data_IF_518350054951
#
_entry.id   IF_518350054951
#
_cell.length_a   1.000
_cell.length_b   1.000
_cell.length_c   1.000
_cell.angle_alpha   90.00
_cell.angle_beta   90.00
_cell.angle_gamma   90.00
#
_symmetry.space_group_name_H-M   'P 1'
#
loop_
_entity.id
_entity.type
_entity.pdbx_description
1 polymer ?
#
# COMPACT_ATOMS: atom_id res chain seq x y z
N UNK A 1 -23.28 -20.58 32.27
CA UNK A 1 -22.96 -18.84 31.65
C UNK A 1 -24.29 -18.26 31.52
N UNK A 2 -25.19 -17.61 32.35
CA UNK A 2 -26.33 -17.10 31.97
C UNK A 2 -26.46 -15.90 32.52
N UNK A 3 -27.04 -14.85 31.77
CA UNK A 3 -27.07 -13.39 32.07
C UNK A 3 -26.13 -13.11 31.62
N UNK A 4 -25.50 -13.20 30.64
CA UNK A 4 -23.96 -12.98 29.68
C UNK A 4 -23.95 -12.40 28.76
N UNK A 5 -23.10 -12.19 27.65
CA UNK A 5 -23.14 -11.18 26.47
C UNK A 5 -22.66 -12.72 25.65
N UNK A 6 -22.71 -13.55 25.52
CA UNK A 6 -22.60 -14.62 24.72
C UNK A 6 -23.22 -14.38 23.52
N UNK A 7 -22.38 -14.17 21.83
CA UNK A 7 -22.91 -13.98 20.63
C UNK A 7 -23.58 -15.16 19.72
N UNK A 8 -22.35 -16.04 20.04
CA UNK A 8 -22.45 -17.77 19.30
C UNK A 8 -21.60 -18.46 20.00
N UNK A 9 -21.50 -19.59 19.75
CA UNK A 9 -20.77 -20.95 20.28
C UNK A 9 -20.08 -21.52 19.01
N UNK A 10 -19.00 -21.78 19.25
CA UNK A 10 -19.02 -22.23 18.12
C UNK A 10 -18.77 -23.95 17.69
N UNK A 11 -17.98 -24.54 16.74
CA UNK A 11 -18.32 -25.80 16.96
C UNK A 11 -17.02 -26.21 17.45
N UNK A 12 -17.29 -27.89 18.35
CA UNK A 12 -16.35 -28.39 19.38
C UNK A 12 -16.16 -27.17 20.30
N UNK A 13 -16.58 -26.09 20.81
CA UNK A 13 -16.68 -25.21 21.65
C UNK A 13 -16.66 -26.13 23.52
N UNK A 14 -17.43 -27.15 23.49
CA UNK A 14 -17.71 -28.16 24.41
C UNK A 14 -17.03 -29.36 23.94
N UNK A 15 -16.40 -29.77 23.42
CA UNK A 15 -16.17 -31.24 22.67
C UNK A 15 -15.50 -32.13 24.10
N UNK A 16 -14.77 -31.38 24.65
CA UNK A 16 -13.80 -31.84 25.68
C UNK A 16 -14.77 -32.30 27.31
N UNK A 17 -15.78 -31.53 27.40
CA UNK A 17 -16.78 -31.42 28.65
C UNK A 17 -17.34 -33.04 28.79
N UNK A 18 -17.05 -33.87 28.44
CA UNK A 18 -18.01 -35.37 28.21
C UNK A 18 -18.34 -35.40 29.51
N UNK A 19 -17.88 -35.17 30.36
CA UNK A 19 -18.61 -35.17 32.30
C UNK A 19 -19.64 -34.44 32.40
N UNK A 20 -19.86 -33.19 31.54
CA UNK A 20 -20.13 -32.31 31.69
C UNK A 20 -22.04 -32.68 31.96
N UNK A 21 -22.59 -32.84 33.03
CA UNK A 21 -23.84 -32.99 33.29
C UNK A 21 -24.88 -31.67 33.11
N UNK A 22 -24.85 -30.45 33.43
CA UNK A 22 -25.57 -29.03 33.13
C UNK A 22 -24.90 -28.27 32.28
N UNK A 23 -25.67 -27.34 31.41
CA UNK A 23 -25.36 -26.25 30.89
C UNK A 23 -26.20 -25.15 30.81
N UNK A 24 -26.19 -24.06 31.20
CA UNK A 24 -26.89 -22.90 31.33
C UNK A 24 -26.37 -22.12 30.80
N UNK A 25 -26.72 -21.46 29.23
CA UNK A 25 -26.49 -20.34 28.82
C UNK A 25 -27.85 -19.10 28.53
N UNK A 26 -28.74 -19.21 29.24
CA UNK A 26 -29.92 -18.70 29.40
C UNK A 26 -29.67 -17.27 29.76
N UNK A 27 -30.29 -16.23 29.12
CA UNK A 27 -30.39 -14.89 29.47
C UNK A 27 -29.00 -14.03 28.92
N UNK A 28 -28.54 -14.87 27.05
CA UNK A 28 -27.66 -14.25 26.65
C UNK A 28 -28.07 -13.72 25.11
N UNK A 29 -27.03 -13.56 24.32
CA UNK A 29 -27.81 -13.14 22.89
C UNK A 29 -27.39 -14.04 21.85
N UNK A 30 -27.44 -15.39 22.03
CA UNK A 30 -27.25 -16.02 20.95
C UNK A 30 -28.27 -16.16 20.06
N UNK A 31 -27.98 -15.76 18.94
CA UNK A 31 -28.84 -15.51 17.03
C UNK A 31 -28.91 -16.93 16.86
N UNK A 32 -27.45 -18.12 16.63
CA UNK A 32 -27.43 -18.97 15.66
C UNK A 32 -26.65 -19.70 16.95
N UNK A 33 -26.70 -21.38 16.21
CA UNK A 33 -26.14 -22.36 16.49
C UNK A 33 -25.48 -23.26 15.97
N UNK A 34 -24.43 -23.13 16.12
CA UNK A 34 -23.56 -23.94 15.07
C UNK A 34 -23.54 -25.58 14.97
N UNK A 35 -23.63 -25.51 13.84
CA UNK A 35 -24.04 -27.17 13.25
C UNK A 35 -23.39 -28.36 14.91
N UNK A 36 -22.45 -28.27 15.07
CA UNK A 36 -21.40 -29.06 16.06
C UNK A 36 -21.26 -28.63 17.17
N UNK A 37 -22.15 -27.85 17.72
CA UNK A 37 -22.01 -27.02 18.75
C UNK A 37 -21.88 -27.41 19.92
N UNK A 38 -22.82 -28.34 20.31
CA UNK A 38 -22.81 -29.43 21.47
C UNK A 38 -22.52 -30.77 21.50
N UNK A 39 -21.35 -30.68 20.04
CA UNK A 39 -20.53 -32.54 20.29
C UNK A 39 -19.56 -32.75 21.22
N UNK A 40 -19.72 -34.23 21.35
CA UNK A 40 -19.27 -34.76 22.74
C UNK A 40 -19.78 -35.10 24.04
N UNK A 41 -21.21 -33.79 24.23
CA UNK A 41 -21.64 -33.92 25.55
C UNK A 41 -22.83 -34.91 25.66
N UNK A 42 -22.25 -36.43 25.78
CA UNK A 42 -23.10 -37.15 25.95
C UNK A 42 -23.90 -37.57 27.39
N UNK A 43 -23.16 -36.78 28.15
CA UNK A 43 -23.76 -36.70 29.69
C UNK A 43 -24.10 -35.96 29.98
N UNK A 44 -25.03 -35.17 28.98
CA UNK A 44 -25.38 -34.17 29.29
C UNK A 44 -27.12 -34.31 29.51
N UNK A 45 -27.38 -34.11 30.65
CA UNK A 45 -28.69 -33.87 31.39
C UNK A 45 -29.43 -32.52 31.14
N UNK A 46 -28.96 -31.47 31.33
CA UNK A 46 -29.70 -30.26 31.79
C UNK A 46 -29.15 -29.40 30.33
N UNK A 47 -30.08 -28.51 29.44
CA UNK A 47 -29.30 -27.68 28.21
C UNK A 47 -30.27 -26.86 28.87
N UNK A 48 -29.84 -25.42 29.40
CA UNK A 48 -31.13 -24.36 29.07
C UNK A 48 -30.12 -22.97 27.70
N UNK A 49 -30.89 -22.83 27.05
CA UNK A 49 -31.09 -21.96 25.75
C UNK A 49 -32.06 -20.73 25.86
N UNK A 50 -32.40 -21.07 27.21
CA UNK A 50 -33.93 -20.12 27.19
C UNK A 50 -33.68 -18.44 27.33
N UNK A 51 -34.21 -17.45 26.83
CA UNK A 51 -34.11 -15.40 26.69
C UNK A 51 -32.43 -15.63 25.66
N UNK A 52 -32.59 -16.24 24.61
CA UNK A 52 -31.43 -15.87 23.43
C UNK A 52 -32.53 -15.35 22.31
N UNK A 53 -31.76 -15.51 21.30
CA UNK A 53 -32.24 -14.66 19.45
C UNK A 53 -32.08 -15.62 18.96
N UNK A 54 -32.50 -17.14 19.44
CA UNK A 54 -32.21 -17.99 18.03
C UNK A 54 -33.54 -18.45 17.70
N UNK A 55 -33.34 -18.68 15.84
CA UNK A 55 -34.52 -18.64 14.92
C UNK A 55 -34.73 -20.20 14.74
N UNK A 56 -33.85 -20.89 14.33
CA UNK A 56 -33.30 -22.33 13.99
C UNK A 56 -32.57 -22.97 14.76
N UNK A 57 -33.01 -24.38 15.13
CA UNK A 57 -31.89 -25.41 15.89
C UNK A 57 -31.44 -26.43 14.95
N UNK A 58 -30.24 -26.34 14.65
CA UNK A 58 -29.87 -27.34 13.49
C UNK A 58 -30.11 -28.74 14.40
N UNK A 59 -30.32 -29.93 13.09
CA UNK A 59 -30.17 -31.11 14.01
C UNK A 59 -28.88 -32.01 14.84
N UNK A 60 -28.41 -31.82 13.82
CA UNK A 60 -26.63 -31.83 13.65
C UNK A 60 -26.08 -31.50 15.32
N UNK A 61 -26.89 -30.34 15.67
CA UNK A 61 -26.17 -29.68 16.79
C UNK A 61 -26.18 -30.71 17.97
N UNK A 62 -27.57 -31.42 18.47
CA UNK A 62 -28.21 -32.29 19.20
C UNK A 62 -27.94 -33.45 19.05
N UNK A 63 -27.50 -34.05 17.97
CA UNK A 63 -26.91 -35.29 17.83
C UNK A 63 -26.39 -35.84 19.17
N UNK A 64 -25.33 -35.38 19.91
CA UNK A 64 -24.51 -36.00 20.60
C UNK A 64 -25.68 -36.05 22.11
N UNK A 65 -26.77 -35.50 22.74
CA UNK A 65 -27.33 -35.55 23.17
C UNK A 65 -28.11 -36.18 23.63
N UNK A 66 -27.43 -37.55 24.10
CA UNK A 66 -28.24 -39.01 24.27
C UNK A 66 -28.79 -38.86 25.52
N UNK A 67 -28.46 -38.17 26.63
CA UNK A 67 -28.72 -38.61 27.93
C UNK A 67 -29.60 -37.56 28.60
N UNK A 68 -30.29 -36.10 27.77
CA UNK A 68 -30.45 -35.16 27.86
C UNK A 68 -31.89 -35.54 28.79
N UNK A 69 -32.49 -34.83 29.46
CA UNK A 69 -33.69 -34.58 30.29
C UNK A 69 -34.57 -33.76 30.71
N UNK A 70 -33.67 -32.59 30.18
CA UNK A 70 -34.37 -30.93 30.31
C UNK A 70 -33.78 -30.35 29.18
N UNK A 71 -34.76 -29.70 28.29
CA UNK A 71 -34.20 -28.66 27.59
C UNK A 71 -35.20 -27.46 27.95
N UNK A 72 -34.61 -26.15 27.97
CA UNK A 72 -35.23 -25.10 27.36
C UNK A 72 -35.45 -24.12 26.74
N UNK A 73 -35.70 -24.09 25.47
CA UNK A 73 -35.36 -23.28 24.27
C UNK A 73 -36.90 -22.18 24.52
N UNK A 74 -37.26 -21.70 25.70
CA UNK A 74 -38.41 -20.62 25.96
C UNK A 74 -37.61 -19.15 25.54
N UNK A 75 -38.39 -18.20 24.90
CA UNK A 75 -38.02 -17.08 24.99
C UNK A 75 -37.24 -16.46 23.73
N UNK A 76 -37.36 -17.53 22.58
CA UNK A 76 -36.55 -17.40 21.75
C UNK A 76 -37.05 -16.92 19.89
N UNK A 77 -36.86 -16.59 19.05
CA UNK A 77 -37.46 -15.82 17.91
C UNK A 77 -37.82 -16.97 17.52
N UNK A 78 -38.60 -18.05 17.60
CA UNK A 78 -38.29 -19.71 16.61
C UNK A 78 -38.87 -19.75 15.36
N UNK A 79 -38.47 -20.00 14.70
CA UNK A 79 -39.08 -20.26 13.18
C UNK A 79 -39.16 -21.51 13.15
N UNK A 80 -40.77 -22.00 13.12
CA UNK A 80 -41.11 -23.42 12.86
C UNK A 80 -41.72 -23.75 12.20
N UNK A 81 -40.47 -23.52 10.67
CA UNK A 81 -41.40 -24.28 9.60
C UNK A 81 -40.60 -25.89 9.67
N UNK A 82 -41.01 -26.46 7.99
CA UNK A 82 -40.82 -27.94 8.41
C UNK A 82 -39.34 -28.14 8.77
N UNK A 83 -38.26 -27.44 9.10
CA UNK A 83 -36.74 -27.52 9.11
C UNK A 83 -37.09 -27.62 10.98
N UNK A 84 -37.79 -27.14 11.31
CA UNK A 84 -37.72 -26.80 12.96
C UNK A 84 -38.79 -28.45 13.17
N UNK A 85 -39.36 -29.20 12.30
CA UNK A 85 -40.43 -30.43 12.90
C UNK A 85 -39.58 -31.36 13.27
N UNK A 86 -38.32 -31.67 13.36
CA UNK A 86 -37.36 -32.83 13.63
C UNK A 86 -37.39 -32.19 15.88
N UNK A 87 -37.18 -31.05 15.68
CA UNK A 87 -36.94 -30.22 17.41
C UNK A 87 -38.18 -30.75 18.01
N UNK A 88 -39.49 -30.54 17.33
CA UNK A 88 -40.65 -30.34 17.88
C UNK A 88 -41.09 -31.92 17.85
N UNK A 89 -40.86 -32.77 17.14
CA UNK A 89 -40.38 -34.51 17.29
C UNK A 89 -39.40 -34.74 18.34
N UNK A 90 -38.72 -34.52 18.48
CA UNK A 90 -37.57 -34.70 19.58
C UNK A 90 -37.94 -34.69 20.68
N UNK A 91 -38.06 -33.56 21.12
CA UNK A 91 -39.18 -32.96 22.20
C UNK A 91 -40.08 -33.77 22.96
N UNK A 92 -40.79 -34.10 21.98
CA UNK A 92 -41.95 -34.65 22.63
C UNK A 92 -41.48 -36.22 22.74
N UNK A 93 -40.89 -37.22 22.07
CA UNK A 93 -40.60 -38.20 22.30
C UNK A 93 -39.52 -38.55 23.68
N UNK A 94 -38.85 -37.68 23.72
CA UNK A 94 -38.14 -38.36 25.37
C UNK A 94 -38.85 -37.12 26.82
N UNK A 95 -39.81 -36.65 26.63
CA UNK A 95 -40.40 -35.86 27.24
C UNK A 95 -39.24 -34.53 27.98
N UNK A 96 -38.85 -34.12 27.29
CA UNK A 96 -38.00 -33.59 27.55
C UNK A 96 -37.67 -31.61 27.57
N UNK A 97 -39.14 -30.66 27.37
CA UNK A 97 -39.15 -29.74 27.23
C UNK A 97 -40.47 -29.38 28.35
N UNK A 98 -39.79 -29.08 29.74
CA UNK A 98 -40.22 -27.94 30.93
C UNK A 98 -40.56 -26.92 30.75
N UNK A 99 -40.64 -26.41 29.40
CA UNK A 99 -40.91 -24.65 28.78
C UNK A 99 -41.61 -24.42 28.33
N UNK A 100 -42.58 -22.86 28.07
CA UNK A 100 -43.39 -22.74 27.43
C UNK A 100 -43.13 -22.49 25.91
N UNK A 101 -41.94 -22.91 25.01
CA UNK A 101 -41.41 -22.29 24.25
C UNK A 101 -42.24 -22.24 22.77
N UNK A 102 -42.67 -21.25 21.91
CA UNK A 102 -43.89 -21.11 21.31
C UNK A 102 -42.73 -20.75 19.87
N UNK A 103 -43.59 -21.24 19.01
CA UNK A 103 -42.98 -20.75 17.34
C UNK A 103 -43.14 -19.16 17.31
N UNK A 104 -42.27 -18.51 16.74
CA UNK A 104 -43.41 -17.38 16.82
C UNK A 104 -43.17 -16.83 15.26
N UNK A 105 -42.38 -17.47 14.29
CA UNK A 105 -43.31 -17.40 12.88
C UNK A 105 -42.86 -19.13 12.43
N UNK A 106 -43.38 -19.79 10.92
CA UNK A 106 -44.16 -18.44 9.76
C UNK A 106 -45.83 -18.14 10.93
N UNK A 107 -46.51 -17.59 10.03
CA UNK A 107 -47.75 -16.80 11.19
C UNK A 107 -48.70 -18.15 11.16
N UNK A 108 -48.41 -19.28 10.23
CA UNK A 108 -49.61 -20.69 10.47
C UNK A 108 -49.09 -21.27 11.52
N UNK A 109 -48.50 -21.27 12.05
CA UNK A 109 -47.87 -21.96 13.21
C UNK A 109 -47.42 -20.66 14.89
N UNK A 110 -47.47 -19.68 14.19
CA UNK A 110 -47.24 -18.72 15.31
C UNK A 110 -48.04 -18.96 16.42
N UNK A 111 -47.30 -18.23 18.03
CA UNK A 111 -47.75 -19.03 19.36
C UNK A 111 -48.40 -20.39 19.29
N UNK A 112 -47.93 -21.55 18.89
CA UNK A 112 -47.97 -22.53 19.08
C UNK A 112 -46.91 -22.77 20.27
N UNK A 113 -47.37 -23.97 20.79
CA UNK A 113 -46.09 -24.27 21.15
C UNK A 113 -45.56 -25.54 21.14
N UNK A 114 -44.20 -25.18 20.72
CA UNK A 114 -43.74 -26.31 20.33
C UNK A 114 -44.27 -28.02 20.83
N UNK A 115 -44.21 -28.14 22.10
CA UNK A 115 -44.78 -29.27 22.71
C UNK A 115 -45.91 -30.20 22.22
N UNK A 116 -46.94 -28.97 21.85
CA UNK A 116 -48.25 -29.30 21.13
C UNK A 116 -48.39 -29.38 19.64
N UNK A 117 -47.83 -28.64 18.79
CA UNK A 117 -48.01 -28.51 17.62
C UNK A 117 -47.51 -29.60 17.00
N UNK A 118 -49.03 -30.21 15.92
CA UNK A 118 -48.67 -31.13 14.97
C UNK A 118 -47.85 -31.21 14.15
N UNK A 119 -46.45 -32.38 13.52
CA UNK A 119 -45.74 -32.25 12.52
C UNK A 119 -46.47 -31.81 11.08
N UNK A 120 -47.53 -32.34 10.99
CA UNK A 120 -47.61 -31.73 9.80
C UNK A 120 -48.67 -29.94 9.39
N UNK A 121 -47.99 -29.24 11.04
CA UNK A 121 -48.10 -27.48 10.55
C UNK A 121 -47.34 -27.14 10.35
N UNK A 122 -45.78 -27.55 10.36
CA UNK A 122 -44.57 -27.45 10.17
C UNK A 122 -44.26 -27.72 8.62
N UNK A 123 -44.26 -26.76 7.98
CA UNK A 123 -44.67 -26.58 6.44
C UNK A 123 -43.39 -25.57 6.08
N UNK A 124 -42.48 -25.77 4.67
CA UNK A 124 -41.77 -25.15 4.28
C UNK A 124 -42.50 -24.47 3.26
N UNK A 125 -42.25 -23.15 3.09
CA UNK A 125 -43.06 -22.16 2.22
C UNK A 125 -41.74 -21.52 1.05
N UNK A 126 -40.96 -22.43 1.19
CA UNK A 126 -39.61 -22.02 0.36
C UNK A 126 -38.36 -21.54 0.81
N UNK A 127 -37.47 -20.67 0.52
CA UNK A 127 -36.38 -20.25 1.28
C UNK A 127 -36.87 -19.47 2.88
N UNK A 128 -35.70 -19.87 3.56
CA UNK A 128 -35.79 -19.00 4.71
C UNK A 128 -35.85 -17.49 4.75
N UNK A 129 -36.62 -17.17 5.26
CA UNK A 129 -36.59 -15.37 4.80
C UNK A 129 -35.28 -14.65 5.29
N UNK A 130 -34.95 -13.55 4.43
CA UNK A 130 -33.41 -13.33 4.86
C UNK A 130 -33.36 -12.61 6.53
N UNK A 131 -33.89 -12.40 7.40
CA UNK A 131 -34.08 -12.06 8.38
C UNK A 131 -33.58 -13.32 9.20
N UNK A 132 -33.76 -14.14 9.18
CA UNK A 132 -34.01 -15.63 9.64
C UNK A 132 -32.28 -16.10 9.29
N UNK A 133 -32.28 -15.75 8.32
CA UNK A 133 -31.09 -16.49 7.87
C UNK A 133 -29.74 -15.66 7.87
N UNK A 134 -29.53 -14.46 8.11
CA UNK A 134 -28.82 -13.36 8.25
C UNK A 134 -28.25 -13.54 9.91
N UNK A 135 -28.89 -14.21 10.76
CA UNK A 135 -28.93 -14.42 11.96
C UNK A 135 -27.38 -15.60 12.47
N UNK A 136 -27.53 -16.52 11.32
CA UNK A 136 -26.66 -17.36 11.11
C UNK A 136 -24.98 -17.30 10.10
N UNK A 137 -25.87 -16.81 8.79
CA UNK A 137 -25.33 -16.46 7.88
C UNK A 137 -24.96 -14.73 7.69
N UNK A 138 -23.68 -14.27 8.00
CA UNK A 138 -23.33 -12.93 7.50
C UNK A 138 -23.53 -12.34 6.20
N UNK A 139 -22.93 -13.08 4.92
CA UNK A 139 -23.26 -13.10 3.65
C UNK A 139 -24.86 -12.83 3.37
N UNK A 140 -25.90 -12.98 4.03
CA UNK A 140 -26.98 -13.03 3.41
C UNK A 140 -27.30 -11.51 3.93
N UNK A 141 -26.52 -10.58 4.56
CA UNK A 141 -26.91 -8.92 4.08
C UNK A 141 -25.82 -8.67 2.74
N UNK A 142 -25.11 -9.49 2.13
CA UNK A 142 -24.40 -8.99 1.46
C UNK A 142 -23.39 -7.67 1.72
N UNK A 143 -22.45 -7.75 3.00
CA UNK A 143 -21.54 -6.79 3.38
C UNK A 143 -20.50 -6.57 2.42
N UNK A 144 -20.00 -7.20 1.42
CA UNK A 144 -18.92 -7.06 0.38
C UNK A 144 -19.23 -6.42 -0.84
N UNK A 145 -18.75 -5.28 -1.15
CA UNK A 145 -19.00 -4.30 -2.21
C UNK A 145 -17.83 -5.10 -3.49
N UNK A 146 -17.75 -4.49 -4.43
CA UNK A 146 -17.30 -4.00 -5.96
C UNK A 146 -17.12 -5.55 -6.03
N UNK A 147 -17.60 -6.52 -6.68
CA UNK A 147 -17.74 -7.85 -6.61
C UNK A 147 -16.85 -8.97 -5.73
N UNK A 148 -16.42 -8.33 -4.63
CA UNK A 148 -16.23 -9.73 -3.56
C UNK A 148 -17.15 -10.39 -3.28
N UNK A 149 -16.10 -11.62 -3.23
CA UNK A 149 -16.72 -13.05 -2.62
C UNK A 149 -16.96 -13.34 -1.14
N UNK A 150 -17.71 -13.22 -0.91
CA UNK A 150 -17.94 -13.32 0.67
C UNK A 150 -18.36 -14.74 1.12
N UNK A 151 -17.50 -14.82 2.33
CA UNK A 151 -17.40 -16.10 3.42
C UNK A 151 -17.94 -15.91 4.56
N UNK A 152 -18.72 -16.78 5.12
CA UNK A 152 -18.98 -16.15 6.83
C UNK A 152 -18.17 -17.54 7.61
N UNK A 153 -17.67 -16.52 8.00
CA UNK A 153 -16.63 -17.59 9.37
C UNK A 153 -17.61 -17.50 10.88
N UNK A 154 -16.51 -18.43 12.06
CA UNK A 154 -17.36 -18.88 13.03
C UNK A 154 -17.81 -17.32 14.08
N UNK A 155 -19.29 -17.75 13.66
CA UNK A 155 -20.69 -16.84 14.43
C UNK A 155 -21.05 -16.00 12.87
N UNK A 156 -21.56 -14.52 13.50
CA UNK A 156 -22.24 -13.50 12.86
C UNK A 156 -20.32 -13.12 12.37
N UNK A 157 -19.61 -13.28 12.13
CA UNK A 157 -18.70 -12.81 11.28
C UNK A 157 -18.43 -13.10 9.94
N UNK A 158 -17.62 -12.30 9.42
CA UNK A 158 -17.35 -12.35 7.65
C UNK A 158 -15.74 -11.98 7.38
N UNK A 159 -15.54 -12.70 6.34
CA UNK A 159 -14.19 -12.21 5.39
C UNK A 159 -15.11 -11.94 3.92
N UNK A 160 -14.88 -10.37 3.57
CA UNK A 160 -14.65 -10.05 1.95
C UNK A 160 -13.36 -11.02 1.16
N UNK A 161 -13.48 -11.41 0.44
CA UNK A 161 -12.74 -12.16 -0.51
C UNK A 161 -12.05 -10.91 -2.03
N UNK A 162 -11.79 -9.63 -1.60
CA UNK A 162 -11.62 -8.81 -2.56
C UNK A 162 -10.99 -8.88 -3.60
N UNK A 163 -12.35 -8.04 -4.75
CA UNK A 163 -11.13 -8.14 -6.38
C UNK A 163 -10.10 -7.64 -6.61
N UNK A 164 -9.82 -7.90 -7.05
CA UNK A 164 -7.97 -7.40 -7.62
C UNK A 164 -8.37 -5.32 -7.73
N UNK A 165 -7.54 -4.52 -7.22
CA UNK A 165 -7.60 -3.23 -7.43
C UNK A 165 -8.82 -2.99 -5.97
N UNK A 166 -9.23 -3.72 -5.06
CA UNK A 166 -10.02 -3.10 -3.84
C UNK A 166 -9.49 -3.62 -2.64
N UNK A 167 -9.74 -3.06 -1.88
CA UNK A 167 -9.36 -3.18 -0.05
C UNK A 167 -9.93 -2.65 0.65
N UNK A 168 -10.14 -2.74 2.16
CA UNK A 168 -10.93 -2.58 3.27
C UNK A 168 -11.68 -3.64 3.69
N UNK A 169 -12.49 -3.59 4.57
CA UNK A 169 -13.47 -4.71 5.49
C UNK A 169 -14.28 -5.41 4.69
N UNK A 170 -15.20 -4.37 3.73
CA UNK A 170 -15.99 -4.98 2.60
C UNK A 170 -15.74 -4.68 1.39
N UNK A 171 -14.04 -4.43 1.13
CA UNK A 171 -13.24 -4.24 -0.29
C UNK A 171 -14.42 -3.07 -0.96
N UNK A 172 -14.55 -1.89 -0.06
CA UNK A 172 -14.69 -0.60 -0.26
C UNK A 172 -13.98 0.41 -0.90
N UNK A 173 -12.84 -0.01 -0.24
CA UNK A 173 -11.83 1.37 -0.47
C UNK A 173 -10.99 0.83 -2.29
N UNK A 174 -10.70 1.72 -2.92
CA UNK A 174 -10.31 1.32 -4.41
C UNK A 174 -8.54 1.48 -3.79
N UNK A 175 -7.64 0.40 -4.33
CA UNK A 175 -6.45 0.69 -4.28
C UNK A 175 -5.41 1.85 -5.24
N UNK A 176 -5.06 2.82 -4.75
CA UNK A 176 -4.40 4.18 -5.52
C UNK A 176 -2.97 3.36 -5.39
N UNK A 177 -2.80 2.78 -6.59
CA UNK A 177 -1.44 2.11 -6.72
C UNK A 177 -0.43 2.95 -7.28
N UNK A 178 -0.80 4.69 -7.00
CA UNK A 178 0.04 5.50 -7.25
C UNK A 178 0.01 6.88 -6.63
N UNK A 179 -0.05 5.89 -5.03
CA UNK A 179 -0.22 6.43 -4.00
C UNK A 179 1.38 5.95 -3.51
N UNK A 180 1.90 7.14 -2.89
CA UNK A 180 3.68 7.09 -2.73
C UNK A 180 4.47 7.58 -4.12
N UNK A 181 3.59 7.86 -4.99
CA UNK A 181 4.50 8.93 -6.61
C UNK A 181 5.77 7.78 -6.78
N UNK A 182 5.54 6.86 -7.09
CA UNK A 182 6.43 5.46 -8.00
C UNK A 182 7.03 6.01 -8.99
N UNK A 183 6.19 7.15 -9.77
CA UNK A 183 7.11 7.72 -10.95
C UNK A 183 8.34 8.32 -11.03
N UNK A 184 9.46 8.22 -11.28
CA UNK A 184 10.83 8.94 -11.58
C UNK A 184 10.25 10.39 -12.51
N UNK A 185 11.12 11.51 -12.24
CA UNK A 185 11.51 12.26 -13.33
C UNK A 185 10.59 12.67 -13.56
N UNK A 186 9.38 13.12 -12.48
CA UNK A 186 7.96 14.05 -13.00
C UNK A 186 6.76 13.60 -13.63
N UNK A 187 7.31 11.94 -14.31
CA UNK A 187 6.19 10.98 -15.27
C UNK A 187 5.20 11.41 -14.00
N UNK A 188 4.06 10.98 -14.99
CA UNK A 188 2.49 10.89 -15.04
C UNK A 188 1.98 9.04 -14.70
N UNK A 189 2.25 9.61 -12.97
CA UNK A 189 1.56 7.90 -12.78
C UNK A 189 -0.28 7.73 -13.21
N UNK A 190 -0.70 6.77 -13.80
CA UNK A 190 -2.00 6.31 -14.17
C UNK A 190 -2.23 4.90 -13.47
N UNK A 191 -3.34 4.79 -12.44
CA UNK A 191 -3.75 3.42 -12.15
C UNK A 191 -4.55 3.25 -13.23
N UNK A 192 -4.21 1.78 -13.43
CA UNK A 192 -4.56 0.91 -14.53
C UNK A 192 -5.32 0.07 -13.58
N UNK A 193 -6.58 -0.97 -14.85
CA UNK A 193 -7.15 -2.02 -13.96
C UNK A 193 -6.34 -3.46 -12.87
N UNK A 194 -7.07 -3.22 -11.92
CA UNK A 194 -6.99 -4.50 -10.87
C UNK A 194 -6.00 -3.66 -9.91
N UNK A 195 -6.13 -2.52 -10.18
CA UNK A 195 -5.08 -1.47 -8.92
C UNK A 195 -3.91 -1.70 -9.33
N UNK A 196 -3.41 -1.43 -10.39
CA UNK A 196 -2.30 -1.54 -10.79
C UNK A 196 -1.75 -0.64 -11.35
N UNK A 197 -0.60 0.35 -11.90
CA UNK A 197 -0.42 1.47 -12.50
C UNK A 197 0.54 1.86 -13.47
N UNK A 198 1.00 2.47 -14.45
CA UNK A 198 1.81 2.73 -15.71
C UNK A 198 2.33 3.90 -15.33
N UNK A 199 3.35 4.19 -15.69
CA UNK A 199 4.17 5.78 -15.47
C UNK A 199 4.39 6.05 -16.92
N UNK A 200 3.82 7.56 -17.31
CA UNK A 200 4.01 7.74 -18.31
C UNK A 200 4.82 8.55 -18.81
N UNK A 201 6.39 8.20 -19.02
CA UNK A 201 7.12 8.63 -19.18
C UNK A 201 7.26 10.23 -19.79
N UNK A 202 8.01 11.10 -19.32
CA UNK A 202 8.11 12.59 -20.37
C UNK A 202 9.19 12.40 -21.23
N UNK A 203 9.54 12.64 -22.49
CA UNK A 203 10.35 12.85 -23.07
C UNK A 203 11.95 12.85 -22.78
N UNK A 204 13.06 12.04 -23.13
CA UNK A 204 14.35 11.81 -22.67
C UNK A 204 13.96 10.89 -21.71
N UNK A 205 12.93 10.50 -20.86
CA UNK A 205 13.26 9.02 -20.05
C UNK A 205 12.76 8.00 -20.51
N UNK A 206 13.27 6.65 -19.85
CA UNK A 206 12.62 5.62 -20.29
C UNK A 206 12.77 4.90 -19.17
N UNK A 207 11.82 3.15 -19.37
CA UNK A 207 11.62 2.25 -18.05
C UNK A 207 10.61 2.26 -17.09
N UNK A 208 10.11 1.21 -16.69
CA UNK A 208 8.47 0.98 -15.85
C UNK A 208 8.40 2.14 -15.05
N UNK A 209 9.29 2.69 -14.42
CA UNK A 209 9.16 4.06 -13.59
C UNK A 209 9.62 5.20 -13.99
N UNK A 210 10.05 5.38 -14.74
CA UNK A 210 10.55 6.53 -16.10
C UNK A 210 12.23 6.83 -15.41
N UNK A 211 13.02 6.26 -14.80
CA UNK A 211 14.30 5.98 -14.51
C UNK A 211 15.65 6.18 -14.97
N UNK A 212 15.09 5.38 -16.26
CA UNK A 212 16.31 5.75 -17.14
C UNK A 212 16.10 6.51 -17.96
N UNK A 213 17.59 7.71 -18.59
CA UNK A 213 17.69 9.10 -18.93
C UNK A 213 18.46 8.00 -20.73
N UNK A 214 17.53 8.96 -21.41
CA UNK A 214 17.63 8.05 -23.15
C UNK A 214 19.06 8.29 -23.56
N UNK A 215 20.05 7.97 -23.41
CA UNK A 215 20.94 8.04 -24.46
C UNK A 215 21.06 8.96 -26.01
N UNK A 216 21.19 10.03 -25.61
CA UNK A 216 20.97 11.21 -26.70
C UNK A 216 22.48 11.35 -27.38
N UNK A 217 23.44 10.71 -27.24
CA UNK A 217 24.67 10.75 -27.47
C UNK A 217 25.17 9.48 -28.79
N UNK A 218 24.12 8.19 -28.90
CA UNK A 218 24.34 7.28 -29.76
C UNK A 218 24.20 7.94 -31.34
N UNK A 219 23.95 9.02 -31.80
CA UNK A 219 23.79 9.32 -32.70
C UNK A 219 24.71 11.27 -32.57
N UNK A 220 24.98 11.27 -31.92
CA UNK A 220 25.60 12.56 -31.89
C UNK A 220 26.49 13.17 -32.88
N UNK A 221 26.42 14.24 -33.00
CA UNK A 221 27.13 15.09 -34.02
C UNK A 221 28.19 15.44 -34.23
N UNK A 222 28.88 15.32 -33.03
CA UNK A 222 30.23 16.29 -31.84
C UNK A 222 31.27 15.72 -33.19
N UNK A 223 32.02 16.79 -33.08
CA UNK A 223 33.24 16.51 -34.04
C UNK A 223 34.56 16.52 -33.62
N UNK A 224 35.61 16.46 -34.57
CA UNK A 224 37.06 16.54 -34.19
C UNK A 224 37.53 15.95 -32.32
N UNK A 225 37.13 14.86 -32.42
CA UNK A 225 37.15 13.70 -31.63
C UNK A 225 36.58 14.84 -29.96
N UNK A 226 35.65 15.44 -30.36
CA UNK A 226 34.80 15.94 -28.53
C UNK A 226 33.75 14.81 -28.15
N UNK A 227 34.32 14.86 -27.05
CA UNK A 227 33.14 13.67 -26.33
C UNK A 227 31.50 14.34 -26.41
N UNK A 228 30.79 13.12 -26.17
CA UNK A 228 29.43 13.45 -26.31
C UNK A 228 28.86 13.69 -24.50
N UNK A 229 28.07 14.55 -24.34
CA UNK A 229 27.88 14.60 -22.91
C UNK A 229 26.08 14.59 -23.03
N UNK A 230 25.78 13.04 -22.27
CA UNK A 230 24.18 12.92 -22.15
C UNK A 230 23.50 14.10 -21.31
N UNK A 231 22.16 14.19 -22.61
CA UNK A 231 21.34 14.76 -21.17
C UNK A 231 19.60 14.97 -21.54
N UNK A 232 18.79 15.84 -21.19
CA UNK A 232 17.63 14.82 -21.05
C UNK A 232 16.82 15.58 -22.65
N UNK A 233 16.90 14.65 -22.89
CA UNK A 233 16.39 14.78 -24.89
C UNK A 233 17.09 15.83 -25.07
N UNK A 234 18.34 15.66 -25.21
CA UNK A 234 19.16 16.52 -25.87
C UNK A 234 20.40 16.28 -25.51
N UNK A 235 21.89 16.22 -26.26
CA UNK A 235 23.31 16.21 -25.94
C UNK A 235 23.85 17.54 -25.96
N UNK A 236 24.94 17.76 -25.41
CA UNK A 236 26.24 18.65 -25.62
C UNK A 236 27.61 17.88 -25.42
N UNK A 237 28.36 18.71 -26.51
CA UNK A 237 29.57 18.56 -27.06
C UNK A 237 30.79 19.24 -26.60
N UNK A 238 31.39 18.62 -25.80
CA UNK A 238 32.79 18.71 -24.65
C UNK A 238 33.67 18.75 -25.49
N UNK A 239 33.77 20.50 -25.88
CA UNK A 239 35.41 20.78 -27.42
C UNK A 239 36.57 20.43 -26.18
N UNK A 240 37.51 19.84 -27.41
CA UNK A 240 39.18 20.44 -27.08
C UNK A 240 39.34 21.62 -27.09
N UNK A 241 40.84 21.80 -26.68
CA UNK A 241 41.59 23.14 -26.21
C UNK A 241 41.60 23.97 -27.68
N UNK A 242 41.04 23.45 -28.71
CA UNK A 242 41.09 24.14 -30.28
C UNK A 242 39.78 24.12 -31.20
N UNK A 243 38.75 23.48 -30.09
CA UNK A 243 37.56 23.23 -31.00
C UNK A 243 36.02 24.33 -30.85
N UNK A 244 35.54 24.57 -31.10
CA UNK A 244 34.25 25.56 -30.47
C UNK A 244 32.74 25.55 -31.79
N UNK A 245 31.97 25.86 -31.41
CA UNK A 245 30.47 25.82 -32.21
C UNK A 245 29.71 24.61 -31.29
N UNK A 246 28.63 24.56 -31.69
CA UNK A 246 27.97 23.67 -31.04
C UNK A 246 27.82 22.24 -30.87
N UNK A 247 29.16 21.60 -32.14
CA UNK A 247 28.96 20.39 -32.33
C UNK A 247 30.61 20.61 -32.13
N UNK A 248 31.36 21.71 -31.84
CA UNK A 248 32.97 21.28 -31.77
C UNK A 248 33.09 21.43 -33.95
N UNK A 249 32.92 21.86 -34.16
CA UNK A 249 32.63 21.65 -35.92
C UNK A 249 34.01 22.95 -35.95
N UNK A 250 33.85 24.39 -35.41
CA UNK A 250 34.68 24.94 -36.20
C UNK A 250 36.10 25.00 -35.18
N UNK A 251 36.96 25.00 -35.90
CA UNK A 251 38.78 25.08 -35.49
C UNK A 251 38.58 26.61 -34.83
N UNK A 252 39.23 27.04 -33.89
CA UNK A 252 39.74 28.13 -33.03
C UNK A 252 41.26 28.39 -33.48
N UNK A 253 41.25 29.49 -33.72
CA UNK A 253 42.85 30.02 -33.57
C UNK A 253 42.95 30.77 -32.79
N UNK A 254 44.44 30.49 -32.29
CA UNK A 254 45.28 31.42 -30.93
C UNK A 254 44.78 33.24 -31.48
N UNK A 255 45.15 33.79 -30.32
CA UNK A 255 44.93 35.11 -30.36
C UNK A 255 42.99 35.38 -30.94
N UNK A 256 42.42 34.63 -31.00
CA UNK A 256 40.81 35.17 -31.23
C UNK A 256 40.14 35.38 -30.36
N UNK A 257 39.24 35.86 -30.09
CA UNK A 257 38.25 36.32 -28.68
C UNK A 257 37.59 35.18 -28.36
N UNK A 258 37.73 33.81 -28.49
CA UNK A 258 37.19 32.98 -28.14
C UNK A 258 38.28 31.85 -27.56
N UNK A 259 39.39 32.15 -27.90
CA UNK A 259 40.71 31.72 -27.59
C UNK A 259 41.93 32.39 -27.37
N UNK A 260 42.19 33.26 -26.37
CA UNK A 260 43.59 34.03 -25.98
C UNK A 260 43.98 32.86 -24.56
N UNK A 261 45.51 32.87 -24.83
CA UNK A 261 45.91 32.26 -23.97
C UNK A 261 46.60 33.39 -22.93
N UNK A 262 47.10 33.90 -23.55
CA UNK A 262 47.74 35.49 -22.53
C UNK A 262 46.66 35.75 -21.56
N UNK A 263 47.32 35.68 -20.46
CA UNK A 263 46.82 36.38 -19.12
C UNK A 263 47.49 37.94 -18.85
N UNK A 264 46.80 38.19 -17.53
CA UNK A 264 47.30 39.63 -17.62
C UNK A 264 47.03 40.66 -18.33
N UNK A 265 46.60 40.43 -18.92
CA UNK A 265 46.61 42.39 -19.94
C UNK A 265 47.31 41.38 -20.87
N UNK A 266 48.47 40.51 -21.38
CA UNK A 266 49.41 40.23 -22.05
C UNK A 266 49.03 40.37 -23.62
N UNK A 267 50.08 41.15 -24.70
CA UNK A 267 49.63 40.97 -26.32
C UNK A 267 49.53 39.43 -26.76
N UNK A 268 48.87 38.72 -27.45
CA UNK A 268 48.49 37.97 -28.06
C UNK A 268 48.94 38.23 -29.50
N UNK A 269 50.25 36.91 -30.12
CA UNK A 269 50.53 36.97 -31.62
C UNK A 269 50.41 35.50 -31.74
N UNK A 270 49.84 35.52 -32.56
CA UNK A 270 49.68 34.14 -33.96
C UNK A 270 51.21 33.90 -34.69
N UNK A 271 51.94 32.53 -34.25
CA UNK A 271 53.23 31.99 -34.57
C UNK A 271 52.43 30.86 -35.74
N UNK A 272 52.28 31.08 -36.56
CA UNK A 272 52.01 29.59 -37.47
C UNK A 272 50.67 28.87 -36.98
N UNK A 273 51.00 27.47 -36.02
CA UNK A 273 49.69 27.18 -35.54
C UNK A 273 49.93 26.96 -33.92
N UNK A 274 51.18 27.86 -33.22
CA UNK A 274 51.06 28.41 -32.22
C UNK A 274 50.63 30.04 -31.94
N UNK A 275 51.46 30.03 -30.43
CA UNK A 275 51.28 31.73 -30.13
C UNK A 275 52.37 32.49 -29.13
N UNK A 276 52.41 33.41 -28.91
CA UNK A 276 53.51 33.50 -28.08
C UNK A 276 52.36 34.70 -27.65
N UNK A 277 53.02 34.95 -26.27
CA UNK A 277 52.16 35.88 -25.45
C UNK A 277 53.36 37.15 -25.08
N UNK A 278 53.33 38.28 -25.25
CA UNK A 278 54.48 39.58 -25.04
C UNK A 278 53.58 39.67 -23.47
N UNK A 279 54.36 39.44 -22.35
CA UNK A 279 54.45 40.09 -21.44
C UNK A 279 54.11 41.04 -20.83
N UNK A 280 53.55 41.89 -19.75
CA UNK A 280 53.66 43.02 -19.48
C UNK A 280 54.74 42.92 -17.97
N UNK A 281 55.56 43.90 -17.70
CA UNK A 281 57.02 43.68 -16.89
C UNK A 281 56.06 43.44 -15.13
N UNK A 282 56.80 42.54 -15.07
CA UNK A 282 56.39 41.33 -13.59
C UNK A 282 55.65 40.33 -14.12
N UNK A 283 55.38 40.02 -15.40
CA UNK A 283 55.14 38.55 -15.52
C UNK A 283 56.23 37.92 -16.14
N UNK A 284 55.58 36.40 -16.08
CA UNK A 284 56.84 35.45 -16.86
C UNK A 284 55.92 34.03 -17.25
N UNK A 285 56.35 33.52 -17.63
CA UNK A 285 55.55 31.96 -18.13
C UNK A 285 55.17 32.04 -19.46
N UNK A 286 55.19 31.18 -20.64
CA UNK A 286 54.31 30.81 -21.70
C UNK A 286 53.12 31.81 -22.15
N UNK A 287 51.98 32.02 -21.10
CA UNK A 287 51.19 32.22 -20.68
C UNK A 287 51.07 33.95 -20.02
N UNK A 288 52.29 34.04 -19.56
CA UNK A 288 52.29 35.47 -18.62
C UNK A 288 51.42 35.36 -17.19
N UNK A 289 51.06 34.39 -16.87
CA UNK A 289 50.38 34.05 -15.77
C UNK A 289 51.15 34.04 -14.58
N UNK A 290 52.31 33.37 -14.66
CA UNK A 290 53.35 33.76 -13.17
C UNK A 290 54.09 34.77 -13.01
N UNK A 291 53.37 35.45 -12.15
CA UNK A 291 54.08 37.11 -11.40
C UNK A 291 55.59 36.58 -11.03
N UNK A 292 56.24 37.55 -11.48
CA UNK A 292 57.96 37.53 -11.30
C UNK A 292 58.34 37.83 -10.03
N UNK A 293 58.64 37.02 -8.97
CA UNK A 293 59.01 37.18 -7.30
C UNK A 293 60.13 38.49 -7.42
N UNK A 294 59.74 39.64 -7.21
CA UNK A 294 60.76 41.33 -7.01
C UNK A 294 61.93 40.30 -5.83
N UNK A 295 61.49 40.26 -4.55
CA UNK A 295 62.25 39.58 -3.95
C UNK A 295 62.80 38.30 -3.57
N UNK A 296 62.86 37.66 -4.36
CA UNK A 296 63.80 36.55 -4.65
C UNK A 296 65.17 36.97 -4.92
N UNK A 297 66.38 36.34 -4.10
CA UNK A 297 67.09 36.66 -3.80
C UNK A 297 67.43 38.43 -2.69
N UNK A 298 66.58 38.91 -2.95
CA UNK A 298 66.60 40.71 -2.28
C UNK A 298 66.84 40.72 -0.78
N UNK A 299 68.14 41.31 -0.51
CA UNK A 299 68.04 41.91 1.50
C UNK A 299 68.32 43.25 1.15
N UNK A 300 66.66 43.39 1.72
CA UNK A 300 66.63 44.88 2.55
C UNK A 300 67.68 45.41 3.46
N UNK A 301 68.14 46.06 3.30
CA UNK A 301 68.91 47.04 4.62
C UNK A 301 68.35 47.69 5.56
N UNK A 302 68.92 47.42 6.42
CA UNK A 302 68.24 47.93 7.93
C UNK A 302 66.79 47.50 8.50
N UNK A 303 66.82 46.62 7.85
CA UNK A 303 65.97 45.57 8.70
C UNK A 303 64.60 45.06 8.01
N UNK A 304 64.41 45.75 7.10
CA UNK A 304 63.14 46.26 6.07
C UNK A 304 62.79 44.61 5.67
N UNK A 305 61.34 44.48 5.32
CA UNK A 305 60.69 43.03 5.17
C UNK A 305 60.60 43.65 3.49
N UNK A 306 61.13 42.81 2.41
CA UNK A 306 60.78 42.71 0.98
C UNK A 306 59.31 42.25 0.74
N UNK A 307 58.21 42.93 -0.41
CA UNK A 307 57.04 42.56 -0.05
C UNK A 307 56.54 42.06 -1.45
N UNK A 308 56.63 41.03 -2.22
CA UNK A 308 56.18 41.03 -3.62
C UNK A 308 54.95 41.09 -4.04
N UNK A 309 55.38 42.29 -5.31
CA UNK A 309 54.40 43.29 -5.79
C UNK A 309 53.46 42.46 -6.63
N UNK A 310 51.92 42.35 -6.27
CA UNK A 310 50.98 41.40 -7.17
C UNK A 310 50.83 42.79 -7.96
N UNK A 311 51.19 42.67 -9.49
CA UNK A 311 50.81 43.78 -10.29
C UNK A 311 49.57 43.25 -11.28
N UNK A 312 48.56 43.83 -10.81
CA UNK A 312 47.54 43.57 -11.29
C UNK A 312 47.20 44.76 -12.47
N UNK A 313 45.77 44.54 -13.27
CA UNK A 313 45.91 45.43 -14.04
C UNK A 313 45.33 46.87 -14.16
N UNK A 314 44.67 47.09 -12.54
CA UNK A 314 44.71 48.29 -12.20
C UNK A 314 45.96 49.11 -11.77
N UNK A 315 47.18 48.26 -11.22
CA UNK A 315 48.07 49.07 -10.91
C UNK A 315 48.47 49.35 -11.82
N UNK A 316 49.05 49.12 -13.21
CA UNK A 316 49.78 49.61 -14.45
C UNK A 316 49.03 50.84 -15.00
N UNK A 317 47.80 51.17 -14.72
CA UNK A 317 47.61 52.61 -15.04
C UNK A 317 47.60 53.85 -14.51
N UNK A 318 48.55 53.50 -13.14
CA UNK A 318 48.81 54.41 -12.48
C UNK A 318 50.25 54.65 -12.87
N UNK A 319 51.17 53.86 -13.24
CA UNK A 319 52.60 54.27 -13.65
C UNK A 319 52.97 54.94 -14.87
N UNK A 320 51.58 55.64 -15.36
CA UNK A 320 52.16 56.36 -16.53
C UNK A 320 52.03 58.05 -16.32
N UNK A 321 51.74 58.30 -14.95
CA UNK A 321 51.92 59.23 -14.88
C UNK A 321 52.94 59.88 -13.65
N UNK A 322 53.98 59.77 -13.71
CA UNK A 322 55.11 60.68 -12.83
C UNK A 322 56.67 60.30 -13.84
N UNK A 323 56.84 61.21 -14.91
CA UNK A 323 58.02 62.01 -15.03
C UNK A 323 58.19 63.18 -14.33
#
# INVERSE_FOLDING_TARGET
MSHNRVESIEDGTFANLTKLSTLILSYNKLRCLQPRAFIGLHSLRILSLHGNDISLLPETAFESLNNITHIAVGSNSLYCDCRMEWFSRWIKSKFVEAGIARCVAPQSVANQLLLTARSHQFQCGGTVPASVSAKCDACVTQPCKNGARCETTSGRDYRCHCAAGYHGKNCENEIDACYGHPCLNNALCKVIQEGRFTCVCPKGFKGDYCEVNIDDCERNKCQNGARCIDMINSYRCECGPMFGGKYCEEKLEYCSKRLNPCENGAKCHRVGTDYRCECLPGFVDRNCSTNVDDCDGHRCKNGGICVVRFITMESQRISTIQE
#
